data_IF_349949696717
#
_entry.id   IF_349949696717
#
_cell.length_a   1.000
_cell.length_b   1.000
_cell.length_c   1.000
_cell.angle_alpha   90.00
_cell.angle_beta   90.00
_cell.angle_gamma   90.00
#
_symmetry.space_group_name_H-M   'P 1'
#
loop_
_entity.id
_entity.type
_entity.pdbx_description
1 polymer ?
#
# COMPACT_ATOMS: atom_id res chain seq x y z
N UNK A 1 -2.21 18.90 15.91
CA UNK A 1 -1.57 18.03 14.55
C UNK A 1 -2.89 18.66 13.75
N UNK A 2 -3.05 19.30 12.55
CA UNK A 2 -3.98 19.60 11.69
C UNK A 2 -4.95 17.78 11.54
N UNK A 3 -6.55 17.98 11.34
CA UNK A 3 -7.33 16.78 11.30
C UNK A 3 -7.11 16.30 9.62
N UNK A 4 -5.98 16.81 9.01
CA UNK A 4 -5.87 16.23 7.52
C UNK A 4 -5.72 14.83 7.54
N UNK A 5 -4.73 14.41 8.04
CA UNK A 5 -4.05 12.62 8.34
C UNK A 5 -5.52 11.76 8.90
N UNK A 6 -6.67 11.74 9.08
CA UNK A 6 -7.71 11.48 9.33
C UNK A 6 -9.05 11.83 8.66
N UNK A 7 -8.64 12.53 7.84
CA UNK A 7 -10.14 12.93 7.07
C UNK A 7 -10.66 12.00 5.99
N UNK A 8 -10.03 12.26 4.76
CA UNK A 8 -9.88 11.81 3.58
C UNK A 8 -8.85 10.60 3.49
N UNK A 9 -9.10 9.70 2.04
CA UNK A 9 -8.34 8.64 1.99
C UNK A 9 -7.53 9.11 1.39
N UNK A 10 -6.18 8.28 0.85
CA UNK A 10 -5.51 9.16 -0.32
C UNK A 10 -5.32 8.71 -1.78
N UNK A 11 -6.20 7.67 -2.10
CA UNK A 11 -6.70 7.26 -3.58
C UNK A 11 -7.68 7.40 -4.11
N UNK A 12 -9.25 7.66 -3.18
CA UNK A 12 -10.04 8.01 -3.78
C UNK A 12 -9.90 9.57 -4.54
N UNK A 13 -9.71 10.43 -4.16
CA UNK A 13 -9.57 12.14 -4.22
C UNK A 13 -8.67 11.87 -5.58
N UNK A 14 -7.17 10.59 -5.95
CA UNK A 14 -6.40 10.36 -6.92
C UNK A 14 -7.40 9.92 -8.42
N UNK A 15 -7.75 9.22 -7.64
CA UNK A 15 -9.22 8.28 -9.00
C UNK A 15 -10.04 9.33 -9.28
N UNK A 16 -10.39 10.49 -8.77
CA UNK A 16 -11.35 11.21 -9.55
C UNK A 16 -10.88 11.89 -10.15
N UNK A 17 -9.36 12.64 -9.49
CA UNK A 17 -8.70 13.42 -10.47
C UNK A 17 -8.01 12.79 -11.94
N UNK A 18 -7.97 11.35 -11.51
CA UNK A 18 -7.32 10.96 -13.00
C UNK A 18 -8.05 10.42 -14.05
N UNK A 19 -9.19 10.08 -14.03
CA UNK A 19 -10.62 10.23 -14.46
C UNK A 19 -10.92 11.52 -15.66
N UNK A 20 -10.11 12.51 -15.16
CA UNK A 20 -10.69 13.96 -15.66
C UNK A 20 -9.19 14.45 -16.12
N UNK A 21 -8.39 14.12 -16.00
CA UNK A 21 -6.89 14.24 -16.43
C UNK A 21 -6.20 13.27 -17.09
N UNK A 22 -5.38 13.93 -18.52
CA UNK A 22 -4.53 12.32 -19.12
C UNK A 22 -3.06 12.90 -18.82
N UNK A 23 -2.65 13.69 -17.94
CA UNK A 23 -1.37 14.22 -18.42
C UNK A 23 -0.45 14.60 -17.18
N UNK A 24 -1.18 15.01 -16.04
CA UNK A 24 -0.47 15.41 -14.75
C UNK A 24 -0.36 14.16 -13.75
N UNK A 25 0.72 14.03 -12.97
CA UNK A 25 1.14 12.91 -11.98
C UNK A 25 0.36 13.03 -11.09
N UNK A 26 0.01 11.62 -10.20
CA UNK A 26 -1.07 11.40 -8.83
C UNK A 26 -0.16 10.68 -8.24
N UNK A 27 0.30 11.67 -7.34
CA UNK A 27 1.03 11.02 -5.61
C UNK A 27 0.59 11.26 -4.40
N UNK A 28 0.32 10.04 -4.04
CA UNK A 28 0.00 9.85 -2.41
C UNK A 28 1.00 10.14 -1.01
N UNK A 29 0.32 11.91 -0.97
CA UNK A 29 1.16 12.15 -0.14
C UNK A 29 0.60 12.47 1.58
N UNK A 30 0.66 11.46 2.35
CA UNK A 30 1.41 9.92 1.96
C UNK A 30 0.13 9.33 2.48
N UNK A 31 0.09 7.86 1.74
CA UNK A 31 -0.79 6.88 2.19
C UNK A 31 -0.75 6.34 3.34
N UNK A 32 -0.80 6.10 4.05
CA UNK A 32 -1.19 5.77 5.62
C UNK A 32 -0.95 4.37 6.05
N UNK A 33 0.41 4.09 6.68
CA UNK A 33 0.46 2.43 6.42
C UNK A 33 -0.48 1.76 7.29
N UNK A 34 -0.70 2.28 8.55
CA UNK A 34 -1.52 1.64 9.35
C UNK A 34 -3.24 1.63 9.41
N UNK A 35 -3.31 2.29 8.21
CA UNK A 35 -4.94 1.73 7.57
C UNK A 35 -5.62 0.91 7.07
N UNK A 36 -4.03 0.05 6.04
CA UNK A 36 -4.16 -0.97 5.09
C UNK A 36 -3.19 -2.06 5.32
N UNK A 37 -3.16 -3.30 5.00
CA UNK A 37 -1.98 -4.08 4.48
C UNK A 37 -1.28 -3.66 3.26
N UNK A 38 0.12 -3.84 3.74
CA UNK A 38 0.66 -3.64 2.26
C UNK A 38 0.12 -4.00 1.26
N UNK A 39 -0.16 -5.26 0.85
CA UNK A 39 -0.93 -5.48 0.02
C UNK A 39 -2.14 -5.12 -0.78
N UNK A 40 -3.09 -4.54 0.15
CA UNK A 40 -4.12 -3.64 -0.06
C UNK A 40 -3.74 -2.07 -1.05
N UNK A 41 -2.13 -2.07 0.02
CA UNK A 41 -1.68 -0.49 -0.23
C UNK A 41 -0.64 -0.86 -1.80
N UNK A 42 -0.68 -1.76 -2.41
CA UNK A 42 0.51 -2.00 -3.16
C UNK A 42 -0.92 -2.18 -4.53
N UNK A 43 -2.32 -2.63 -4.34
CA UNK A 43 -3.43 -3.02 -5.04
C UNK A 43 -3.85 -2.16 -5.93
N UNK A 44 -4.21 -1.03 -4.56
CA UNK A 44 -4.90 0.50 -4.49
C UNK A 44 -3.76 1.00 -5.87
N UNK A 45 -2.40 0.87 -5.51
CA UNK A 45 -1.78 2.01 -6.46
C UNK A 45 -1.61 0.93 -8.02
N UNK A 46 -1.76 -0.21 -7.96
CA UNK A 46 -1.59 -0.71 -9.36
C UNK A 46 -2.76 -0.39 -10.21
N UNK A 47 -4.22 -0.69 -9.27
CA UNK A 47 -5.20 -0.46 -10.01
C UNK A 47 -5.51 1.25 -10.54
N UNK A 48 -5.38 2.46 -9.18
CA UNK A 48 -5.24 3.72 -10.18
C UNK A 48 -4.04 3.62 -11.22
N UNK A 49 -2.79 3.23 -10.89
CA UNK A 49 -1.74 3.27 -12.00
C UNK A 49 -2.43 2.71 -13.59
N UNK A 50 -3.20 2.17 -13.47
CA UNK A 50 -3.77 0.89 -14.99
C UNK A 50 -4.60 2.49 -14.97
N UNK A 51 -5.64 2.72 -14.26
CA UNK A 51 -6.89 4.00 -14.46
C UNK A 51 -6.10 5.34 -15.06
N UNK A 52 -5.29 4.96 -14.59
CA UNK A 52 -4.22 6.57 -14.87
C UNK A 52 -3.62 6.66 -16.03
N UNK A 53 -3.19 5.53 -16.64
CA UNK A 53 -2.19 5.33 -17.97
C UNK A 53 -0.66 5.08 -16.89
N UNK A 54 -0.27 5.09 -16.39
CA UNK A 54 0.97 4.94 -15.73
C UNK A 54 1.25 6.33 -14.91
N UNK A 55 0.55 6.91 -14.17
CA UNK A 55 0.85 8.39 -13.79
C UNK A 55 1.08 8.31 -11.97
N UNK A 56 0.97 7.12 -11.66
CA UNK A 56 0.89 7.14 -10.02
C UNK A 56 2.47 7.38 -9.44
N UNK A 57 2.36 8.18 -8.11
CA UNK A 57 3.52 7.95 -7.34
C UNK A 57 2.84 7.52 -6.53
N UNK A 58 3.73 5.91 -5.38
CA UNK A 58 2.97 5.59 -4.19
C UNK A 58 4.36 6.48 -2.81
N UNK A 59 4.09 7.65 -2.57
CA UNK A 59 4.27 8.23 -0.60
C UNK A 59 3.95 7.41 0.11
N UNK A 60 4.45 6.97 0.92
CA UNK A 60 3.94 5.97 2.24
C UNK A 60 4.26 6.62 3.75
N UNK A 61 3.76 6.71 4.90
CA UNK A 61 4.04 7.36 6.03
C UNK A 61 3.27 5.85 7.13
N UNK A 62 3.89 6.46 7.75
CA UNK A 62 3.98 5.30 9.67
C UNK A 62 3.05 6.30 9.85
N UNK A 63 2.28 7.03 9.87
CA UNK A 63 1.68 8.21 11.02
C UNK A 63 2.44 8.02 12.21
N UNK A 64 2.30 8.90 13.15
CA UNK A 64 2.54 8.79 15.04
C UNK A 64 1.41 7.87 15.71
N UNK A 65 1.65 7.57 17.25
CA UNK A 65 1.16 6.58 18.00
C UNK A 65 -0.18 7.01 18.15
N UNK A 66 -0.51 8.56 18.23
CA UNK A 66 -2.22 9.14 18.46
C UNK A 66 -2.65 8.79 17.41
N UNK A 67 -2.71 8.88 16.04
CA UNK A 67 -3.56 7.90 14.71
C UNK A 67 -3.29 6.73 14.89
N UNK A 68 -2.06 5.97 14.67
CA UNK A 68 -2.09 4.32 14.60
C UNK A 68 -2.61 4.01 15.54
N UNK A 69 -2.88 4.07 17.05
CA UNK A 69 -3.27 3.71 18.03
C UNK A 69 -5.03 3.82 18.06
N UNK A 70 -5.24 5.10 18.35
CA UNK A 70 -6.36 5.79 18.75
C UNK A 70 -7.59 6.32 17.61
N UNK A 71 -7.03 6.16 16.15
CA UNK A 71 -7.89 6.23 15.01
C UNK A 71 -7.88 4.94 13.77
N UNK A 72 -6.93 4.21 13.83
CA UNK A 72 -6.62 2.97 13.55
C UNK A 72 -7.11 1.67 14.36
N UNK A 73 -6.84 1.84 15.08
CA UNK A 73 -6.87 1.36 16.57
C UNK A 73 -6.12 -0.23 16.07
N UNK A 74 -4.42 0.22 15.82
CA UNK A 74 -3.98 -0.47 15.55
C UNK A 74 -2.58 -0.69 17.02
N UNK A 75 -1.88 -1.44 16.98
CA UNK A 75 -0.75 -1.15 17.86
C UNK A 75 0.65 0.07 16.87
N UNK A 76 0.99 1.25 17.71
CA UNK A 76 2.06 1.39 17.22
C UNK A 76 3.58 0.21 17.07
N UNK A 77 4.05 0.43 16.32
CA UNK A 77 5.11 -1.07 15.42
C UNK A 77 6.37 -0.84 16.35
N UNK A 78 7.12 -1.37 17.50
CA UNK A 78 8.05 -1.61 18.65
C UNK A 78 9.48 -0.83 18.02
N UNK A 79 9.31 -1.01 16.55
CA UNK A 79 10.49 -0.73 15.53
C UNK A 79 9.76 -0.07 14.39
N UNK A 80 9.60 1.64 14.57
CA UNK A 80 9.34 2.05 13.55
C UNK A 80 9.60 1.92 11.99
N UNK A 81 11.40 1.47 11.91
CA UNK A 81 11.66 2.01 10.78
C UNK A 81 11.90 -0.10 10.29
N UNK A 82 11.79 -0.87 10.71
CA UNK A 82 11.95 -2.14 10.83
C UNK A 82 10.68 -2.31 9.88
N UNK A 83 9.21 -1.78 10.70
CA UNK A 83 8.24 -2.17 9.86
C UNK A 83 8.00 -1.41 8.65
N UNK A 84 8.59 -0.54 8.60
CA UNK A 84 8.69 0.37 7.42
C UNK A 84 9.33 -0.23 6.42
N UNK A 85 10.25 -0.94 6.41
CA UNK A 85 11.36 -1.41 5.74
C UNK A 85 10.17 -2.99 5.31
N UNK A 86 9.80 -3.92 6.08
CA UNK A 86 8.85 -4.66 5.94
C UNK A 86 7.96 -4.66 4.91
N UNK A 87 7.27 -3.46 5.41
CA UNK A 87 6.25 -2.53 4.95
C UNK A 87 5.92 -2.42 2.71
N UNK A 88 7.34 -1.91 2.87
CA UNK A 88 7.69 -1.21 1.52
C UNK A 88 8.09 -2.83 0.70
N UNK A 89 8.57 -3.41 1.73
CA UNK A 89 9.18 -5.09 0.91
C UNK A 89 7.99 -5.75 0.10
N UNK A 90 6.84 -5.70 1.39
CA UNK A 90 5.98 -6.03 0.57
C UNK A 90 4.98 -5.90 -0.56
N UNK A 91 5.07 -4.06 -0.62
CA UNK A 91 4.30 -3.15 -1.63
C UNK A 91 5.81 -3.86 -3.11
N UNK A 92 6.87 -3.77 -3.07
CA UNK A 92 7.78 -3.87 -4.09
C UNK A 92 7.27 -5.13 -4.99
N UNK A 93 7.40 -6.49 -3.60
CA UNK A 93 6.67 -7.52 -4.18
C UNK A 93 5.91 -7.58 -5.34
N UNK A 94 4.47 -7.14 -4.61
CA UNK A 94 3.22 -7.33 -5.02
C UNK A 94 3.79 -6.76 -6.97
N UNK A 95 4.27 -5.34 -6.47
CA UNK A 95 4.63 -4.56 -7.75
C UNK A 95 5.29 -4.93 -8.86
N UNK A 96 6.52 -5.61 -8.24
CA UNK A 96 7.63 -6.41 -9.28
C UNK A 96 6.71 -7.71 -9.92
N UNK A 97 5.79 -8.60 -9.23
CA UNK A 97 4.86 -9.78 -9.59
C UNK A 97 5.72 -10.62 -10.03
N UNK A 98 7.37 -10.76 -9.49
CA UNK A 98 7.80 -12.25 -10.05
C UNK A 98 7.70 -13.26 -9.67
N UNK A 99 7.23 -13.23 -7.89
CA UNK A 99 6.93 -14.58 -7.38
C UNK A 99 5.04 -14.44 -6.75
N UNK A 100 4.83 -15.26 -6.06
CA UNK A 100 4.22 -15.65 -4.92
C UNK A 100 4.32 -14.39 -3.74
N UNK A 101 3.35 -13.89 -3.12
CA UNK A 101 4.38 -12.82 -2.30
C UNK A 101 4.25 -13.50 -1.13
N UNK A 102 5.32 -13.58 -0.24
CA UNK A 102 5.52 -13.66 0.80
C UNK A 102 6.59 -13.00 1.83
N UNK A 103 6.08 -13.01 3.30
CA UNK A 103 6.98 -12.07 4.27
C UNK A 103 7.03 -12.92 5.45
N UNK A 104 8.48 -12.85 5.89
CA UNK A 104 8.63 -13.80 7.27
C UNK A 104 8.81 -12.98 8.23
N UNK A 105 8.36 -11.12 8.27
CA UNK A 105 8.65 -10.09 8.42
C UNK A 105 7.66 -9.99 9.85
N UNK A 106 8.28 -9.92 10.97
CA UNK A 106 7.47 -9.72 12.69
C UNK A 106 6.35 -8.89 12.33
N UNK A 107 6.51 -8.19 11.69
CA UNK A 107 5.15 -6.39 11.37
C UNK A 107 3.88 -7.07 10.49
N UNK A 108 4.67 -7.50 9.26
CA UNK A 108 3.90 -7.62 8.51
C UNK A 108 3.90 -9.32 7.73
N UNK A 109 3.82 -10.16 8.57
CA UNK A 109 3.81 -11.77 7.92
C UNK A 109 2.71 -12.05 6.98
N UNK A 110 3.22 -13.01 5.65
CA UNK A 110 2.42 -13.13 4.52
C UNK A 110 2.88 -14.58 4.34
N UNK A 111 1.96 -15.64 4.25
CA UNK A 111 0.86 -15.78 5.14
C UNK A 111 0.83 -15.68 6.88
N UNK A 112 -0.25 -15.14 7.19
CA UNK A 112 -0.49 -15.23 8.42
C UNK A 112 -0.68 -16.66 9.14
N UNK A 113 0.41 -16.66 10.49
CA UNK A 113 0.74 -17.96 10.74
C UNK A 113 0.61 -17.81 12.68
N UNK A 114 -0.11 -16.68 12.99
CA UNK A 114 -0.89 -16.44 14.44
C UNK A 114 -1.57 -17.79 15.03
N UNK A 115 -1.78 -17.44 16.28
CA UNK A 115 -2.37 -18.55 17.19
C UNK A 115 -4.41 -18.75 16.35
N UNK A 116 -4.56 -17.66 16.39
CA UNK A 116 -5.97 -17.45 15.69
C UNK A 116 -6.31 -17.67 14.10
N UNK A 117 -5.10 -18.09 13.76
CA UNK A 117 -5.32 -18.34 11.91
C UNK A 117 -5.71 -19.69 11.68
N UNK A 118 -6.65 -19.79 10.72
CA UNK A 118 -7.10 -21.10 10.06
C UNK A 118 -6.42 -22.02 9.46
N UNK A 119 -5.03 -21.73 9.20
CA UNK A 119 -3.96 -22.92 8.37
C UNK A 119 -4.05 -22.60 7.21
N UNK A 120 -5.06 -21.71 6.50
CA UNK A 120 -5.23 -22.08 5.22
C UNK A 120 -4.67 -21.04 4.22
N UNK A 121 -3.69 -19.80 5.03
CA UNK A 121 -2.72 -19.25 4.32
C UNK A 121 -1.87 -19.29 3.73
N UNK A 122 -1.91 -19.57 2.05
CA UNK A 122 -0.74 -19.13 0.80
C UNK A 122 -0.28 -18.24 0.53
N UNK A 123 0.71 -17.89 0.67
CA UNK A 123 1.38 -16.83 -0.77
C UNK A 123 0.73 -17.14 -1.99
N UNK A 124 0.20 -15.88 -2.31
CA UNK A 124 -0.72 -14.86 -3.16
C UNK A 124 0.43 -14.39 -4.38
N UNK A 125 -0.26 -14.46 -5.81
CA UNK A 125 0.60 -13.36 -6.45
C UNK A 125 -0.28 -12.33 -7.05
N UNK A 126 -0.47 -11.11 -7.33
CA UNK A 126 -1.82 -10.33 -7.47
C UNK A 126 -2.08 -10.42 -9.11
N UNK A 127 -3.41 -10.54 -9.46
CA UNK A 127 -3.54 -11.06 -11.27
C UNK A 127 -3.17 -9.83 -11.80
N UNK A 128 -4.00 -8.10 -11.46
CA UNK A 128 -3.32 -6.99 -11.98
C UNK A 128 -1.72 -7.07 -12.57
N UNK A 129 -1.67 -6.35 -13.63
CA UNK A 129 -0.40 -5.60 -13.58
C UNK A 129 -0.09 -4.17 -14.26
N UNK A 130 0.67 -4.04 -13.69
CA UNK A 130 1.33 -2.48 -13.69
C UNK A 130 1.29 -2.34 -14.99
N UNK A 131 0.99 -0.80 -15.69
CA UNK A 131 0.64 -0.33 -17.02
C UNK A 131 2.06 0.05 -17.15
N UNK A 132 1.88 -0.90 -18.51
CA UNK A 132 3.65 -1.12 -19.41
C UNK A 132 3.57 0.21 -19.95
N UNK A 133 4.76 1.14 -19.72
CA UNK A 133 4.64 1.99 -20.61
C UNK A 133 5.55 1.70 -21.32
N UNK A 134 4.59 1.58 -23.00
CA UNK A 134 4.93 1.29 -24.08
C UNK A 134 6.02 2.26 -24.63
N UNK A 135 7.62 1.68 -24.87
CA UNK A 135 8.47 2.79 -25.24
C UNK A 135 8.65 3.49 -26.26
N UNK A 136 7.37 3.45 -27.28
CA UNK A 136 7.19 3.60 -28.21
C UNK A 136 6.35 5.12 -28.17
N UNK A 137 6.10 5.70 -27.20
CA UNK A 137 5.06 6.89 -27.02
C UNK A 137 6.06 7.94 -26.68
#
# INVERSE_FOLDING_TARGET
MDGRVWGSDAFTPLTWIAARTSTIKLGTAVAQMATRSPTTTAMHALTLDHLSGGRVMLGLGLSGPQVVEGWYGRPFPASPLASTREYVEVVRQVLRREAPVASDGRFHPLPYRGPDGTGLGKPLKPITREHEQDPAR
#
